data_IF_389922561609
#
_entry.id   IF_389922561609
#
_cell.length_a   1.000
_cell.length_b   1.000
_cell.length_c   1.000
_cell.angle_alpha   90.00
_cell.angle_beta   90.00
_cell.angle_gamma   90.00
#
_symmetry.space_group_name_H-M   'P 1'
#
loop_
_entity.id
_entity.type
_entity.pdbx_description
1 polymer ?
#
# COMPACT_ATOMS: atom_id res chain seq x y z
N UNK A 1 -2.77 -10.35 -12.54
CA UNK A 1 -3.52 -9.86 -12.09
C UNK A 1 -3.33 -8.60 -10.97
N UNK A 2 -1.70 -8.24 -10.84
CA UNK A 2 -1.50 -6.99 -10.69
C UNK A 2 -1.88 -5.76 -11.54
N UNK A 3 -1.35 -5.46 -12.88
CA UNK A 3 -1.98 -4.06 -13.49
C UNK A 3 -3.35 -3.83 -13.40
N UNK A 4 -4.48 -4.75 -13.29
CA UNK A 4 -5.82 -4.29 -13.27
C UNK A 4 -5.72 -3.19 -12.05
N UNK A 5 -5.44 -3.17 -10.87
CA UNK A 5 -5.71 -2.82 -9.69
C UNK A 5 -4.92 -1.16 -9.87
N UNK A 6 -3.66 -1.10 -10.72
CA UNK A 6 -3.39 0.59 -11.55
C UNK A 6 -3.78 0.78 -12.07
N UNK A 7 -4.60 0.50 -13.02
CA UNK A 7 -5.29 1.52 -14.61
C UNK A 7 -6.95 1.64 -13.63
N UNK A 8 -7.39 0.85 -12.41
CA UNK A 8 -8.41 1.40 -11.77
C UNK A 8 -7.89 2.56 -10.89
N UNK A 9 -6.69 2.44 -10.39
CA UNK A 9 -6.49 3.90 -9.22
C UNK A 9 -6.28 5.10 -10.40
N UNK A 10 -5.58 4.57 -11.54
CA UNK A 10 -5.52 5.80 -12.37
C UNK A 10 -6.96 6.87 -12.98
N UNK A 11 -8.00 5.82 -13.14
CA UNK A 11 -9.48 6.30 -13.44
C UNK A 11 -10.24 6.87 -12.09
N UNK A 12 -9.73 6.37 -11.46
CA UNK A 12 -10.41 7.27 -9.79
C UNK A 12 -9.51 8.27 -9.17
N UNK A 13 -8.63 8.39 -10.36
CA UNK A 13 -7.66 9.75 -9.84
C UNK A 13 -7.11 9.99 -8.61
N UNK A 14 -6.82 8.79 -8.25
CA UNK A 14 -5.56 8.51 -7.08
C UNK A 14 -4.28 8.38 -7.78
N UNK A 15 -3.76 8.01 -8.44
CA UNK A 15 -2.61 7.89 -9.02
C UNK A 15 -2.48 8.33 -10.79
N UNK A 16 -1.10 9.05 -11.34
CA UNK A 16 -1.56 9.45 -12.61
C UNK A 16 -0.48 8.62 -13.08
N UNK A 17 -0.41 7.98 -14.43
CA UNK A 17 0.23 7.33 -15.45
C UNK A 17 1.21 8.73 -16.29
N UNK A 18 2.08 8.41 -16.31
CA UNK A 18 3.48 9.19 -17.57
C UNK A 18 3.81 8.51 -17.98
N UNK A 19 3.87 8.26 -19.00
CA UNK A 19 4.52 7.72 -20.65
C UNK A 19 5.62 8.27 -20.87
N UNK A 20 7.08 8.03 -20.76
CA UNK A 20 8.32 8.72 -21.06
C UNK A 20 8.89 7.75 -22.51
N UNK A 21 8.41 8.61 -23.81
CA UNK A 21 8.85 8.02 -24.87
C UNK A 21 10.56 8.09 -25.56
N UNK A 22 11.26 7.58 -23.94
CA UNK A 22 12.87 7.33 -24.09
C UNK A 22 13.25 5.76 -24.79
N UNK A 23 14.33 5.23 -25.01
CA UNK A 23 14.74 4.71 -25.03
C UNK A 23 15.68 3.79 -23.87
N UNK A 24 15.28 3.18 -22.92
CA UNK A 24 13.84 2.11 -23.50
C UNK A 24 12.77 3.01 -23.14
N UNK A 25 11.51 2.66 -23.37
CA UNK A 25 10.32 3.34 -22.78
C UNK A 25 10.18 3.14 -21.46
N UNK A 26 9.75 3.70 -20.30
CA UNK A 26 9.63 3.86 -19.32
C UNK A 26 7.94 4.25 -19.04
N UNK A 27 7.53 3.95 -18.10
CA UNK A 27 6.18 3.99 -17.26
C UNK A 27 6.08 4.48 -16.32
N UNK A 28 6.23 5.54 -15.08
CA UNK A 28 5.53 5.76 -13.78
C UNK A 28 4.09 6.40 -14.13
N UNK A 29 4.05 6.17 -12.71
CA UNK A 29 2.79 6.26 -11.95
C UNK A 29 3.14 6.56 -10.86
N UNK A 30 2.84 7.74 -10.47
CA UNK A 30 2.71 8.68 -8.89
C UNK A 30 1.41 8.62 -8.69
N UNK A 31 1.38 9.51 -7.43
CA UNK A 31 0.44 9.57 -6.15
C UNK A 31 -0.03 11.18 -7.07
N UNK A 32 -1.25 11.42 -7.15
CA UNK A 32 -2.58 12.61 -7.40
C UNK A 32 -1.93 13.28 -5.67
N UNK A 33 -2.55 14.22 -5.79
CA UNK A 33 -2.74 15.09 -4.59
C UNK A 33 -4.18 14.39 -3.54
N UNK A 34 -4.86 14.26 -4.42
CA UNK A 34 -6.15 13.39 -3.85
C UNK A 34 -5.81 11.85 -3.07
N UNK A 35 -4.54 11.19 -4.09
CA UNK A 35 -4.24 10.00 -3.50
C UNK A 35 -3.08 9.93 -2.22
N UNK A 36 -3.13 10.85 -2.10
CA UNK A 36 -1.86 11.38 -1.07
C UNK A 36 -2.50 11.86 0.01
N UNK A 37 -3.96 11.85 -0.09
CA UNK A 37 -5.22 12.37 1.45
C UNK A 37 -5.23 10.71 2.10
N UNK A 38 -4.70 9.41 1.01
CA UNK A 38 -5.16 8.42 1.50
C UNK A 38 -4.28 8.19 2.01
N UNK A 39 -3.24 8.74 2.35
CA UNK A 39 -1.75 7.81 2.98
C UNK A 39 -1.92 7.83 4.36
N UNK A 40 -2.78 8.82 5.08
CA UNK A 40 -2.39 8.90 6.42
C UNK A 40 -4.17 7.10 7.02
N UNK A 41 -4.93 7.21 5.78
CA UNK A 41 -5.99 5.77 6.42
C UNK A 41 -4.84 4.40 6.10
N UNK A 42 -4.19 4.57 5.02
CA UNK A 42 -2.88 3.62 4.73
C UNK A 42 -2.05 3.15 5.57
N UNK A 43 -1.57 4.60 6.27
CA UNK A 43 -0.55 4.55 7.46
C UNK A 43 -1.45 3.75 8.36
N UNK A 44 -3.03 4.10 8.97
CA UNK A 44 -3.41 3.87 10.13
C UNK A 44 -3.71 2.42 10.19
N UNK A 45 -4.01 1.91 9.09
CA UNK A 45 -4.04 0.42 8.96
C UNK A 45 -3.05 -0.10 9.24
N UNK A 46 -1.86 0.41 8.26
CA UNK A 46 -0.53 -0.60 8.88
C UNK A 46 -0.03 -0.58 10.00
N UNK A 47 -0.02 0.52 10.99
CA UNK A 47 0.23 0.36 12.63
C UNK A 47 -0.57 -0.43 12.96
N UNK A 48 -1.90 -0.60 12.81
CA UNK A 48 -3.05 -1.36 13.43
C UNK A 48 -2.43 -3.21 13.17
N UNK A 49 -2.18 -3.27 11.86
CA UNK A 49 -2.15 -4.69 11.35
C UNK A 49 -0.29 -4.60 12.33
N UNK A 50 0.08 -3.97 12.79
CA UNK A 50 2.01 -4.05 13.41
C UNK A 50 1.55 -4.34 14.34
N UNK A 51 0.57 -3.56 15.06
CA UNK A 51 0.52 -3.49 16.62
C UNK A 51 -0.56 -5.08 16.83
N UNK A 52 -1.06 -5.52 16.37
CA UNK A 52 -1.83 -6.91 15.98
C UNK A 52 -1.07 -7.52 15.83
N UNK A 53 0.28 -8.02 14.95
CA UNK A 53 0.75 -8.88 15.17
C UNK A 53 1.42 -9.11 16.50
N UNK A 54 2.08 -7.60 16.65
CA UNK A 54 2.63 -8.04 17.78
C UNK A 54 1.82 -8.26 19.01
N UNK A 55 1.02 -8.14 19.46
CA UNK A 55 -0.19 -8.63 20.40
C UNK A 55 -0.31 -9.87 20.46
N UNK A 56 -0.40 -10.88 19.50
CA UNK A 56 -0.64 -11.88 18.94
C UNK A 56 0.91 -12.76 19.22
N UNK A 57 1.78 -12.05 19.20
CA UNK A 57 2.84 -12.99 19.23
C UNK A 57 3.28 -12.54 20.77
N UNK A 58 3.15 -11.83 21.69
CA UNK A 58 2.83 -12.18 22.97
C UNK A 58 1.84 -13.25 23.45
N UNK A 59 0.97 -13.29 22.96
CA UNK A 59 -0.08 -14.34 23.37
C UNK A 59 0.58 -15.80 23.17
N UNK A 60 1.73 -16.06 22.26
CA UNK A 60 2.22 -16.88 22.65
C UNK A 60 3.22 -17.72 23.26
N UNK A 61 3.52 -16.49 23.87
CA UNK A 61 4.41 -17.16 24.59
C UNK A 61 4.34 -17.19 26.77
N UNK A 62 2.73 -17.22 26.26
CA UNK A 62 2.37 -17.71 27.48
C UNK A 62 1.36 -18.62 27.63
N UNK A 63 2.21 -19.49 27.01
CA UNK A 63 1.09 -21.10 26.78
C UNK A 63 2.23 -22.43 26.67
N UNK A 64 3.60 -22.34 27.56
CA UNK A 64 4.53 -23.80 27.34
C UNK A 64 4.65 -23.52 28.72
N UNK A 65 3.97 -24.17 29.93
CA UNK A 65 5.10 -24.38 31.45
C UNK A 65 3.84 -25.93 32.12
N UNK A 66 3.98 -27.06 31.55
CA UNK A 66 4.29 -27.90 32.55
C UNK A 66 5.73 -27.86 33.11
#
# INVERSE_FOLDING_TARGET
>A
ERTKNLRGLGRDGIVTRTVFPEIPPRVEYRLTECGRTAFPVLEAISSWGRQYQKTRRESSHTKESP
#
